data_IF_518225370222
#
_entry.id   IF_518225370222
#
_cell.length_a   1.000
_cell.length_b   1.000
_cell.length_c   1.000
_cell.angle_alpha   90.00
_cell.angle_beta   90.00
_cell.angle_gamma   90.00
#
_symmetry.space_group_name_H-M   'P 1'
#
loop_
_entity.id
_entity.type
_entity.pdbx_description
1 polymer ?
#
# COMPACT_ATOMS: atom_id res chain seq x y z
N UNK A 1 42.85 -7.68 -30.74
CA UNK A 1 41.30 -7.38 -30.86
C UNK A 1 41.09 -8.19 -30.29
N UNK A 2 40.54 -8.23 -28.64
CA UNK A 2 39.47 -8.68 -27.88
C UNK A 2 38.64 -8.38 -28.16
N UNK A 3 37.40 -8.48 -28.30
CA UNK A 3 35.72 -9.27 -28.43
C UNK A 3 35.51 -8.45 -27.43
N UNK A 4 34.23 -7.46 -27.82
CA UNK A 4 33.60 -7.29 -26.22
C UNK A 4 32.24 -7.53 -26.30
N UNK A 5 32.46 -8.73 -24.82
CA UNK A 5 31.07 -9.17 -24.58
C UNK A 5 30.00 -8.36 -24.24
N UNK A 6 28.69 -8.38 -24.49
CA UNK A 6 27.77 -7.62 -24.11
C UNK A 6 27.50 -8.18 -23.08
N UNK A 7 27.25 -7.72 -22.20
CA UNK A 7 26.85 -7.57 -20.55
C UNK A 7 25.37 -7.49 -20.67
N UNK A 8 24.90 -8.51 -21.04
CA UNK A 8 22.92 -8.20 -21.05
C UNK A 8 23.19 -8.34 -19.46
N UNK A 9 22.55 -7.37 -18.99
CA UNK A 9 22.24 -7.03 -17.81
C UNK A 9 21.14 -7.79 -17.13
N UNK A 10 21.08 -8.44 -15.81
CA UNK A 10 20.22 -9.74 -15.27
C UNK A 10 18.80 -8.85 -15.32
N UNK A 11 18.00 -9.96 -15.47
CA UNK A 11 16.42 -8.90 -15.76
C UNK A 11 16.17 -8.43 -14.30
N UNK A 12 16.65 -8.89 -13.14
CA UNK A 12 16.14 -8.22 -12.13
C UNK A 12 16.53 -6.41 -11.69
N UNK A 13 17.00 -6.12 -12.60
CA UNK A 13 16.59 -4.96 -12.40
C UNK A 13 16.13 -3.96 -13.46
N UNK A 14 15.00 -4.60 -13.63
CA UNK A 14 13.66 -3.52 -14.84
C UNK A 14 12.46 -3.68 -13.93
N UNK A 15 12.26 -3.77 -12.74
CA UNK A 15 11.21 -3.44 -12.01
C UNK A 15 12.09 -3.19 -10.36
N UNK A 16 11.50 -2.23 -8.97
CA UNK A 16 11.89 -2.14 -8.30
C UNK A 16 11.53 -3.06 -7.22
N UNK A 17 10.37 -4.37 -7.79
CA UNK A 17 10.03 -4.98 -7.07
C UNK A 17 10.94 -6.28 -7.04
N UNK A 18 11.40 -6.44 -8.17
CA UNK A 18 12.45 -7.43 -8.81
C UNK A 18 13.28 -6.92 -8.07
N UNK A 19 13.98 -5.68 -7.99
CA UNK A 19 15.40 -5.32 -6.88
C UNK A 19 15.29 -5.64 -5.84
N UNK A 20 14.22 -5.09 -4.98
CA UNK A 20 13.64 -5.89 -3.81
C UNK A 20 13.74 -6.98 -3.93
N UNK A 21 13.12 -7.48 -4.23
CA UNK A 21 13.18 -9.20 -3.82
C UNK A 21 14.68 -10.11 -4.22
N UNK A 22 15.49 -9.59 -5.25
CA UNK A 22 16.71 -9.98 -5.22
C UNK A 22 17.63 -9.49 -4.10
N UNK A 23 17.56 -8.21 -3.35
CA UNK A 23 18.08 -8.33 -2.23
C UNK A 23 18.04 -8.50 -1.26
N UNK A 24 16.55 -9.23 -0.81
CA UNK A 24 16.14 -10.09 -0.16
C UNK A 24 16.60 -11.25 -0.09
N UNK A 25 16.75 -11.88 -1.21
CA UNK A 25 17.50 -13.30 -1.28
C UNK A 25 18.93 -12.96 -0.92
N UNK A 26 19.98 -11.88 -1.65
CA UNK A 26 21.13 -11.99 -0.94
C UNK A 26 21.03 -11.77 0.37
N UNK A 27 20.65 -11.10 1.14
CA UNK A 27 20.58 -10.92 2.35
C UNK A 27 20.43 -12.32 3.13
N UNK A 28 19.48 -12.93 2.56
CA UNK A 28 18.68 -14.04 3.57
C UNK A 28 19.66 -15.64 3.62
N UNK A 29 20.39 -15.54 2.52
CA UNK A 29 21.89 -16.27 2.01
C UNK A 29 23.20 -16.32 3.09
N UNK A 30 23.32 -14.95 3.17
CA UNK A 30 24.47 -14.43 3.68
C UNK A 30 24.36 -14.78 5.10
N UNK A 31 22.68 -14.18 5.47
CA UNK A 31 22.39 -14.49 7.15
C UNK A 31 22.73 -15.89 7.33
N UNK A 32 22.20 -17.11 6.25
CA UNK A 32 21.79 -18.00 6.53
C UNK A 32 23.78 -19.22 6.91
N UNK A 33 24.73 -18.73 5.80
CA UNK A 33 26.06 -18.83 5.90
C UNK A 33 26.44 -18.66 6.93
N UNK A 34 26.24 -17.10 7.48
CA UNK A 34 26.71 -16.67 9.04
C UNK A 34 26.34 -17.89 10.19
N UNK A 35 24.60 -18.01 10.20
CA UNK A 35 24.22 -18.87 11.25
C UNK A 35 25.17 -20.07 11.06
N UNK A 36 24.91 -20.77 9.68
CA UNK A 36 26.03 -22.06 9.62
C UNK A 36 27.58 -22.37 10.05
N UNK A 37 28.04 -21.02 10.19
CA UNK A 37 29.38 -21.13 10.39
C UNK A 37 29.29 -20.67 11.76
N UNK A 38 28.72 -19.78 12.59
CA UNK A 38 28.19 -19.85 13.85
C UNK A 38 27.65 -21.42 14.67
N UNK A 39 26.98 -21.81 13.94
CA UNK A 39 26.51 -23.14 14.86
C UNK A 39 27.76 -24.46 14.23
N UNK A 40 28.84 -23.96 13.30
CA UNK A 40 30.12 -25.13 13.15
C UNK A 40 31.05 -24.78 13.99
N UNK A 41 31.05 -23.31 14.21
CA UNK A 41 32.59 -22.85 15.28
C UNK A 41 31.52 -24.20 16.81
N UNK A 42 32.25 -25.64 16.66
CA UNK A 42 31.78 -26.26 17.84
C UNK A 42 32.64 -25.33 19.15
N UNK A 43 32.75 -24.71 19.86
CA UNK A 43 32.75 -24.77 21.04
C UNK A 43 33.51 -26.02 21.64
N UNK A 44 34.71 -26.08 21.77
CA UNK A 44 35.20 -27.88 22.47
C UNK A 44 34.69 -28.12 23.69
N UNK A 45 34.08 -28.83 23.67
CA UNK A 45 33.16 -29.26 25.08
C UNK A 45 33.89 -29.41 26.56
N UNK A 46 34.29 -28.48 27.49
CA UNK A 46 34.86 -28.15 28.43
C UNK A 46 34.44 -29.79 29.56
N UNK A 47 35.71 -30.13 29.67
CA UNK A 47 34.96 -31.55 30.50
C UNK A 47 34.15 -31.13 31.34
N UNK A 48 33.50 -32.23 31.35
CA UNK A 48 31.90 -32.55 32.27
C UNK A 48 32.88 -32.27 33.50
N UNK A 49 33.43 -31.07 34.12
CA UNK A 49 32.98 -31.03 35.71
C UNK A 49 32.03 -31.75 36.50
N UNK A 50 31.61 -33.10 36.48
CA UNK A 50 30.29 -33.44 37.65
C UNK A 50 30.90 -32.81 39.09
N UNK A 51 30.42 -31.51 39.28
CA UNK A 51 30.13 -30.62 40.49
C UNK A 51 28.66 -31.96 41.52
N UNK A 52 29.90 -32.33 43.09
CA UNK A 52 28.78 -33.32 43.74
C UNK A 52 27.28 -32.08 43.57
N UNK A 53 26.20 -32.75 44.32
CA UNK A 53 25.06 -32.05 44.17
C UNK A 53 24.92 -30.88 45.61
N UNK A 54 24.70 -29.85 45.25
CA UNK A 54 24.49 -28.88 46.24
C UNK A 54 24.19 -29.13 47.76
N UNK A 55 23.59 -30.66 48.43
CA UNK A 55 23.37 -30.65 49.12
C UNK A 55 24.28 -31.93 49.58
N UNK A 56 25.20 -32.73 49.02
CA UNK A 56 26.35 -33.12 49.40
C UNK A 56 28.00 -32.04 49.69
N UNK A 57 27.69 -31.15 48.97
CA UNK A 57 28.56 -29.92 49.33
C UNK A 57 28.22 -29.56 50.94
N UNK A 58 26.98 -29.28 50.74
CA UNK A 58 26.13 -28.68 52.35
C UNK A 58 27.14 -29.75 53.80
N UNK A 59 26.38 -30.72 53.09
CA UNK A 59 26.75 -31.81 54.33
C UNK A 59 28.54 -32.52 54.89
N UNK A 60 29.03 -32.04 53.16
CA UNK A 60 30.54 -31.77 53.47
C UNK A 60 31.35 -30.67 54.30
N UNK A 61 30.62 -29.95 53.80
CA UNK A 61 30.99 -28.74 54.97
C UNK A 61 30.87 -28.39 56.43
N UNK A 62 29.84 -29.39 56.70
CA UNK A 62 29.05 -29.21 58.10
C UNK A 62 28.15 -28.09 58.71
N UNK A 63 27.69 -27.91 57.35
CA UNK A 63 26.64 -26.43 57.49
C UNK A 63 25.14 -26.78 58.08
N UNK A 64 25.08 -26.49 59.15
CA UNK A 64 23.83 -26.88 59.43
C UNK A 64 22.73 -25.78 58.66
N UNK A 65 22.01 -26.19 57.92
CA UNK A 65 20.65 -25.36 57.33
C UNK A 65 19.37 -25.13 58.33
N UNK A 66 18.96 -23.79 58.89
CA UNK A 66 17.96 -23.92 59.64
C UNK A 66 17.08 -23.54 58.58
N UNK A 67 15.55 -23.07 58.55
CA UNK A 67 14.77 -22.66 57.99
C UNK A 67 14.98 -21.54 56.68
N UNK A 68 14.96 -21.58 56.06
CA UNK A 68 14.99 -20.25 55.05
C UNK A 68 14.56 -19.16 55.37
N UNK A 69 15.41 -17.58 55.86
CA UNK A 69 14.48 -16.57 56.78
C UNK A 69 13.36 -16.31 55.47
N UNK A 70 12.30 -16.05 55.90
CA UNK A 70 11.06 -15.01 55.24
C UNK A 70 11.70 -13.72 54.22
N UNK A 71 11.85 -14.41 52.88
CA UNK A 71 12.31 -13.15 51.70
C UNK A 71 11.46 -12.06 52.17
N UNK A 72 12.24 -10.85 52.29
CA UNK A 72 11.57 -9.07 52.52
C UNK A 72 10.80 -9.17 51.37
N UNK A 73 11.43 -9.14 50.13
CA UNK A 73 10.95 -9.30 48.75
C UNK A 73 9.85 -10.05 48.24
N UNK A 74 9.57 -10.96 49.03
CA UNK A 74 8.23 -11.81 48.11
C UNK A 74 7.13 -11.13 48.21
N UNK A 75 6.56 -11.19 47.62
CA UNK A 75 5.20 -9.55 47.33
C UNK A 75 3.65 -10.55 48.38
N UNK A 76 3.52 -9.60 49.69
CA UNK A 76 2.71 -10.15 49.85
C UNK A 76 1.17 -10.64 49.23
N UNK A 77 0.04 -11.84 49.63
CA UNK A 77 -0.91 -12.03 48.81
C UNK A 77 -1.54 -10.97 48.45
N UNK A 78 -1.36 -9.80 49.06
CA UNK A 78 -2.70 -8.74 49.28
C UNK A 78 -2.14 -8.08 47.81
N UNK A 79 -0.86 -8.06 47.94
CA UNK A 79 -0.06 -7.12 46.82
C UNK A 79 0.15 -7.97 45.45
N UNK A 80 -0.14 -9.29 45.55
CA UNK A 80 -0.19 -9.93 44.49
C UNK A 80 -1.89 -9.45 43.34
N UNK A 81 -2.57 -9.62 44.70
CA UNK A 81 -4.15 -9.48 44.27
C UNK A 81 -4.19 -7.89 43.29
N UNK A 82 -3.60 -6.96 44.52
CA UNK A 82 -3.73 -5.59 43.98
C UNK A 82 -3.25 -5.70 42.38
N UNK A 83 -2.10 -5.81 41.92
CA UNK A 83 -1.29 -6.18 40.80
C UNK A 83 -2.38 -6.81 39.66
N UNK A 84 -2.43 -8.08 40.06
CA UNK A 84 -3.99 -8.53 38.79
C UNK A 84 -5.14 -7.82 38.80
N UNK A 85 -5.48 -7.38 39.81
CA UNK A 85 -7.01 -6.23 39.52
C UNK A 85 -6.22 -4.83 38.99
N UNK A 86 -4.98 -4.43 38.88
CA UNK A 86 -4.91 -3.52 38.23
C UNK A 86 -4.39 -3.35 36.60
N UNK A 87 -4.06 -4.43 36.22
CA UNK A 87 -4.01 -5.48 35.25
C UNK A 87 -4.74 -5.18 34.75
N UNK A 88 -6.12 -6.11 34.81
CA UNK A 88 -7.61 -6.48 34.58
C UNK A 88 -8.27 -4.89 34.53
N UNK A 89 -8.30 -4.01 35.02
CA UNK A 89 -8.68 -2.75 35.04
C UNK A 89 -8.50 -2.07 33.99
N UNK A 90 -6.99 -1.90 33.47
CA UNK A 90 -6.51 -1.56 32.15
C UNK A 90 -6.93 -1.84 31.10
N UNK A 91 -6.64 -3.18 31.81
CA UNK A 91 -7.67 -3.86 29.80
C UNK A 91 -8.75 -3.78 29.52
N UNK A 92 -9.75 -3.75 30.96
CA UNK A 92 -10.75 -3.14 30.33
C UNK A 92 -11.06 -2.05 29.80
N UNK A 93 -10.47 -0.82 30.82
CA UNK A 93 -10.64 0.62 29.71
C UNK A 93 -9.78 0.88 28.30
N UNK A 94 -9.27 -0.01 28.27
CA UNK A 94 -8.36 -0.10 26.91
C UNK A 94 -9.42 -0.64 25.92
N UNK A 95 -9.85 -1.89 26.16
CA UNK A 95 -11.11 -1.98 25.68
C UNK A 95 -11.91 -1.51 25.15
N UNK A 96 -12.72 -0.71 26.04
CA UNK A 96 -13.80 0.24 25.76
C UNK A 96 -13.72 0.97 25.93
N UNK A 97 -12.04 1.69 25.64
CA UNK A 97 -11.72 2.80 24.50
C UNK A 97 -11.39 2.59 23.38
N UNK A 98 -10.95 1.50 22.78
CA UNK A 98 -10.56 1.54 21.55
C UNK A 98 -12.23 1.08 20.44
N UNK A 99 -13.40 0.27 21.53
CA UNK A 99 -14.45 0.08 21.08
C UNK A 99 -15.48 1.62 20.86
N UNK A 100 -15.37 2.62 21.84
CA UNK A 100 -16.17 3.58 21.80
C UNK A 100 -15.52 4.66 20.41
N UNK A 101 -13.92 4.88 20.70
CA UNK A 101 -13.03 5.31 19.34
C UNK A 101 -14.45 4.79 17.93
N UNK A 102 -13.66 3.70 17.74
CA UNK A 102 -14.30 2.57 16.71
C UNK A 102 -15.67 3.21 16.02
N UNK A 103 -16.54 3.14 17.04
CA UNK A 103 -18.02 2.94 17.01
C UNK A 103 -17.88 4.52 16.51
N UNK A 104 -17.42 5.46 16.85
CA UNK A 104 -17.69 7.30 17.00
C UNK A 104 -17.14 7.32 15.34
N UNK A 105 -15.89 6.59 14.80
CA UNK A 105 -15.65 6.96 13.22
C UNK A 105 -16.80 5.99 12.61
N UNK A 106 -17.20 5.17 12.93
CA UNK A 106 -18.18 4.76 11.96
C UNK A 106 -19.55 5.59 11.38
N UNK A 107 -19.68 6.15 12.83
CA UNK A 107 -21.04 7.15 12.86
C UNK A 107 -20.82 8.26 12.50
N UNK A 108 -19.32 9.16 12.11
CA UNK A 108 -18.90 9.96 11.91
C UNK A 108 -18.93 9.88 10.15
N UNK A 109 -18.38 8.68 9.65
CA UNK A 109 -18.23 8.46 8.31
C UNK A 109 -19.34 7.98 7.87
N UNK A 110 -20.06 7.80 8.44
CA UNK A 110 -21.75 7.32 7.70
C UNK A 110 -22.62 8.65 7.91
N UNK A 111 -22.53 9.24 8.47
CA UNK A 111 -23.13 10.92 8.49
C UNK A 111 -22.02 11.65 7.50
N UNK A 112 -21.13 11.73 7.18
CA UNK A 112 -20.39 12.21 6.48
C UNK A 112 -20.79 11.88 4.44
N UNK A 113 -21.07 10.59 4.73
CA UNK A 113 -21.47 9.92 3.51
C UNK A 113 -22.95 10.22 3.26
N UNK A 114 -23.78 10.52 4.25
CA UNK A 114 -25.63 11.07 4.05
C UNK A 114 -24.72 12.25 3.65
N UNK A 115 -24.76 13.26 4.49
CA UNK A 115 -24.26 14.78 3.99
C UNK A 115 -24.44 14.93 2.88
N UNK A 116 -23.25 13.83 2.28
CA UNK A 116 -22.75 14.06 0.88
C UNK A 116 -23.73 14.01 -0.03
N UNK A 117 -24.27 12.92 -0.22
CA UNK A 117 -25.42 12.29 -0.99
C UNK A 117 -26.22 13.71 -0.94
N UNK A 118 -27.19 13.86 0.21
CA UNK A 118 -28.59 14.98 0.49
C UNK A 118 -27.24 16.01 -0.14
N UNK A 119 -26.66 16.45 -0.34
CA UNK A 119 -25.83 18.12 -0.86
C UNK A 119 -25.45 17.57 -2.51
N UNK A 120 -25.00 16.00 -2.63
CA UNK A 120 -25.53 16.09 -4.30
C UNK A 120 -26.95 15.84 -5.26
N UNK A 121 -27.77 15.46 -4.27
CA UNK A 121 -29.29 15.45 -4.79
C UNK A 121 -29.62 16.84 -4.53
N UNK A 122 -29.58 18.04 -4.06
CA UNK A 122 -29.48 19.30 -4.08
C UNK A 122 -28.82 20.12 -5.01
N UNK A 123 -27.42 19.50 -5.51
CA UNK A 123 -26.92 20.33 -6.84
C UNK A 123 -27.47 20.15 -7.91
N UNK A 124 -28.21 20.89 -8.85
CA UNK A 124 -28.72 20.97 -10.36
C UNK A 124 -28.23 19.62 -11.31
N UNK A 125 -29.05 19.04 -10.95
CA UNK A 125 -28.22 17.74 -12.54
C UNK A 125 -27.65 18.85 -13.69
N UNK A 126 -26.70 19.23 -14.28
CA UNK A 126 -26.36 19.50 -15.26
C UNK A 126 -27.76 19.00 -16.52
N UNK A 127 -28.39 19.93 -17.11
CA UNK A 127 -28.97 19.76 -17.95
C UNK A 127 -28.23 18.82 -18.94
N UNK A 128 -28.70 18.03 -19.38
CA UNK A 128 -28.25 16.80 -20.32
C UNK A 128 -26.56 16.21 -20.32
N UNK A 129 -26.45 15.44 -19.18
CA UNK A 129 -24.81 14.84 -19.36
C UNK A 129 -25.31 14.20 -20.70
N UNK A 130 -23.69 14.34 -21.60
CA UNK A 130 -24.01 13.79 -22.85
C UNK A 130 -23.88 12.36 -22.77
N UNK A 131 -23.77 11.70 -24.06
CA UNK A 131 -23.47 10.30 -24.40
C UNK A 131 -21.74 10.09 -24.17
N UNK A 132 -20.92 8.89 -23.32
CA UNK A 132 -20.03 8.77 -23.51
C UNK A 132 -19.35 8.86 -24.40
N UNK A 133 -19.84 8.65 -25.64
CA UNK A 133 -19.02 8.44 -26.97
C UNK A 133 -19.33 10.50 -27.73
N UNK A 134 -19.91 10.64 -27.29
CA UNK A 134 -19.83 12.38 -27.70
C UNK A 134 -18.76 13.22 -26.51
N UNK A 135 -18.76 12.80 -25.67
CA UNK A 135 -17.82 13.08 -24.03
C UNK A 135 -16.04 12.40 -25.08
N UNK A 136 -16.13 11.46 -25.42
CA UNK A 136 -14.85 11.15 -26.21
C UNK A 136 -14.17 12.14 -27.44
N UNK A 137 -15.47 12.48 -28.17
CA UNK A 137 -15.28 13.26 -29.52
C UNK A 137 -14.96 14.30 -28.93
N UNK A 138 -16.04 15.02 -27.66
CA UNK A 138 -15.72 16.73 -27.32
C UNK A 138 -14.25 16.47 -26.88
N UNK A 139 -13.46 15.29 -25.92
CA UNK A 139 -12.42 15.09 -25.13
C UNK A 139 -11.12 15.40 -27.18
N UNK A 140 -11.65 14.58 -27.80
CA UNK A 140 -10.22 14.87 -28.70
C UNK A 140 -10.50 16.22 -29.71
N UNK A 141 -11.84 17.28 -29.95
CA UNK A 141 -11.58 18.00 -30.38
C UNK A 141 -11.16 19.31 -29.52
N UNK A 142 -10.69 18.85 -28.33
CA UNK A 142 -10.72 19.86 -27.12
C UNK A 142 -9.14 19.95 -27.33
N UNK A 143 -8.77 18.85 -27.20
CA UNK A 143 -7.32 18.32 -27.36
C UNK A 143 -6.41 19.07 -28.57
N UNK A 144 -7.56 18.74 -29.53
CA UNK A 144 -7.20 19.03 -30.89
C UNK A 144 -6.97 20.77 -31.12
N UNK A 145 -8.10 21.94 -30.51
CA UNK A 145 -7.90 23.12 -30.41
C UNK A 145 -6.95 23.41 -29.63
N UNK A 146 -6.89 23.10 -28.38
CA UNK A 146 -5.50 23.50 -27.29
C UNK A 146 -3.84 22.76 -27.23
N UNK A 147 -3.92 21.92 -28.38
CA UNK A 147 -2.92 21.18 -28.16
C UNK A 147 -2.35 19.88 -27.46
N UNK A 148 -1.93 18.80 -28.00
CA UNK A 148 -1.45 17.92 -26.61
C UNK A 148 0.05 17.71 -25.70
N UNK A 149 -0.25 17.13 -24.72
CA UNK A 149 1.33 17.33 -24.25
C UNK A 149 0.70 16.06 -23.07
N UNK A 150 2.29 15.67 -22.66
CA UNK A 150 2.27 14.44 -21.91
C UNK A 150 2.81 14.69 -20.68
N UNK A 151 3.02 13.91 -19.38
CA UNK A 151 3.59 13.99 -18.17
C UNK A 151 2.87 14.72 -16.71
N UNK A 152 2.00 16.23 -17.98
CA UNK A 152 1.93 17.40 -17.42
C UNK A 152 0.00 17.41 -17.61
N UNK A 153 -0.91 17.82 -16.72
CA UNK A 153 -1.99 18.17 -17.20
C UNK A 153 -2.57 19.23 -18.05
N UNK A 154 -1.57 20.41 -18.02
CA UNK A 154 -1.79 21.46 -18.61
C UNK A 154 -0.16 22.32 -19.15
N UNK A 155 0.07 22.35 -20.16
CA UNK A 155 0.91 22.88 -20.64
C UNK A 155 0.95 24.08 -21.48
N UNK A 156 1.58 25.21 -21.69
CA UNK A 156 1.56 26.32 -22.87
C UNK A 156 1.57 25.42 -24.15
N UNK A 157 1.82 24.58 -24.64
CA UNK A 157 1.76 23.15 -25.72
C UNK A 157 -0.01 23.26 -25.91
N UNK A 158 -0.33 22.78 -24.62
CA UNK A 158 -1.38 21.62 -24.28
C UNK A 158 -2.06 21.41 -23.69
N UNK A 159 -2.68 20.48 -23.30
CA UNK A 159 -3.41 19.25 -21.88
C UNK A 159 -3.58 18.00 -22.99
N UNK A 160 -3.17 17.14 -21.22
CA UNK A 160 -3.18 16.15 -21.57
C UNK A 160 -4.85 15.37 -21.34
N UNK A 161 -4.77 14.13 -21.96
CA UNK A 161 -6.07 13.93 -22.16
C UNK A 161 -7.13 14.14 -21.08
N UNK A 162 -6.29 13.31 -19.48
CA UNK A 162 -7.28 13.95 -17.86
C UNK A 162 -7.28 15.32 -18.18
N UNK A 163 -6.51 15.96 -18.52
CA UNK A 163 -6.36 17.25 -18.23
C UNK A 163 -7.82 18.45 -19.21
N UNK A 164 -8.07 17.67 -20.22
CA UNK A 164 -9.14 17.79 -21.38
C UNK A 164 -10.42 17.29 -20.68
N UNK A 165 -10.27 15.95 -20.34
CA UNK A 165 -11.86 15.76 -19.51
C UNK A 165 -11.70 16.42 -18.14
N UNK A 166 -11.08 17.17 -17.20
CA UNK A 166 -10.98 17.75 -16.18
C UNK A 166 -12.10 18.88 -16.74
N UNK A 167 -11.31 19.86 -17.88
CA UNK A 167 -11.58 20.94 -18.17
C UNK A 167 -12.96 20.77 -18.62
N UNK A 168 -13.77 19.29 -19.50
CA UNK A 168 -15.03 19.51 -20.31
C UNK A 168 -16.04 19.29 -19.06
N UNK A 169 -15.45 19.08 -18.04
CA UNK A 169 -16.13 18.23 -16.68
C UNK A 169 -16.66 19.72 -15.98
N UNK A 170 -15.37 20.53 -15.67
CA UNK A 170 -15.56 22.00 -15.09
C UNK A 170 -16.49 23.09 -16.06
N UNK A 171 -16.67 22.72 -17.74
CA UNK A 171 -17.41 23.79 -18.36
C UNK A 171 -18.63 23.13 -18.16
N UNK A 172 -19.15 22.00 -17.64
CA UNK A 172 -20.40 21.54 -17.39
C UNK A 172 -20.79 20.83 -18.94
N UNK A 173 -19.74 20.45 -19.78
CA UNK A 173 -19.84 19.53 -20.64
C UNK A 173 -20.17 18.07 -20.56
N UNK A 174 -19.82 17.65 -19.68
CA UNK A 174 -19.80 15.96 -19.62
C UNK A 174 -19.72 15.74 -17.79
N UNK A 175 -20.00 14.93 -16.99
CA UNK A 175 -20.00 14.64 -15.51
C UNK A 175 -18.62 13.56 -15.63
N UNK A 176 -18.19 13.06 -14.19
CA UNK A 176 -17.44 11.97 -13.36
C UNK A 176 -17.95 10.87 -14.25
N UNK A 177 -18.73 10.73 -13.61
CA UNK A 177 -19.72 9.72 -13.98
C UNK A 177 -19.55 9.31 -15.50
N UNK A 178 -20.00 9.87 -16.17
CA UNK A 178 -20.03 9.97 -18.01
C UNK A 178 -18.43 9.75 -18.47
N UNK A 179 -17.74 10.62 -17.71
CA UNK A 179 -15.91 10.60 -18.11
C UNK A 179 -15.41 8.81 -17.25
N UNK A 180 -16.13 8.56 -16.25
CA UNK A 180 -15.54 7.24 -15.88
C UNK A 180 -16.06 6.11 -16.87
N UNK A 181 -17.34 6.33 -17.43
CA UNK A 181 -18.33 5.31 -18.55
C UNK A 181 -17.56 5.57 -19.87
N UNK A 182 -17.16 6.39 -20.38
CA UNK A 182 -15.70 6.78 -21.39
C UNK A 182 -14.73 6.24 -21.05
N UNK A 183 -13.95 6.42 -20.17
CA UNK A 183 -12.63 6.04 -19.74
C UNK A 183 -12.22 4.31 -19.53
N UNK A 184 -13.69 3.33 -19.32
CA UNK A 184 -13.70 2.30 -19.43
C UNK A 184 -13.96 1.89 -20.77
N UNK A 185 -14.10 2.28 -22.12
CA UNK A 185 -14.53 1.92 -23.73
C UNK A 185 -12.79 2.58 -23.84
N UNK A 186 -12.61 3.49 -23.37
CA UNK A 186 -11.28 4.08 -23.65
C UNK A 186 -9.61 3.15 -23.13
N UNK A 187 -10.14 2.82 -22.21
CA UNK A 187 -8.97 1.35 -21.53
C UNK A 187 -8.78 0.50 -22.70
N UNK A 188 -10.59 -0.15 -22.92
CA UNK A 188 -10.31 -1.26 -23.73
C UNK A 188 -9.62 -0.75 -25.01
N UNK A 189 -9.89 0.05 -25.69
CA UNK A 189 -9.75 0.89 -26.73
C UNK A 189 -7.95 0.32 -27.27
N UNK A 190 -7.44 0.79 -26.19
CA UNK A 190 -5.79 1.22 -25.94
C UNK A 190 -5.31 -0.41 -25.48
N UNK A 191 -5.92 -0.97 -24.89
CA UNK A 191 -5.45 -1.87 -24.47
C UNK A 191 -4.15 -1.84 -22.73
N UNK A 192 -4.43 -0.69 -22.30
CA UNK A 192 -3.67 -0.72 -21.49
C UNK A 192 -4.58 -0.26 -19.97
N UNK A 193 -3.81 -0.94 -19.01
CA UNK A 193 -4.10 -0.85 -17.33
C UNK A 193 -4.43 0.42 -16.79
N UNK A 194 -4.08 2.04 -17.09
CA UNK A 194 -4.10 3.18 -16.90
C UNK A 194 -3.88 4.16 -18.21
N UNK A 195 -5.10 5.25 -18.16
CA UNK A 195 -5.00 6.29 -19.11
C UNK A 195 -3.56 7.09 -18.78
N UNK A 196 -2.91 7.52 -17.86
CA UNK A 196 -1.90 8.35 -17.31
C UNK A 196 -0.76 7.57 -18.43
N UNK A 197 -1.16 5.98 -17.45
CA UNK A 197 0.76 5.21 -18.02
C UNK A 197 0.66 5.45 -19.86
N UNK A 198 -0.43 5.18 -20.40
CA UNK A 198 -0.81 5.29 -21.82
C UNK A 198 -0.30 6.43 -22.62
N UNK A 199 -0.65 7.67 -21.84
CA UNK A 199 -1.24 8.57 -22.53
C UNK A 199 0.46 9.71 -22.53
N UNK A 200 1.28 8.79 -21.39
CA UNK A 200 2.31 9.69 -21.25
C UNK A 200 4.08 8.27 -21.84
N UNK A 201 3.62 7.45 -22.27
CA UNK A 201 4.62 7.03 -23.42
C UNK A 201 5.64 7.81 -23.96
N UNK A 202 6.40 7.36 -23.80
CA UNK A 202 7.13 8.76 -24.99
C UNK A 202 7.27 8.46 -26.08
N UNK A 203 6.81 7.57 -27.14
CA UNK A 203 6.38 7.17 -27.88
C UNK A 203 4.98 7.56 -28.68
N UNK A 204 4.24 7.80 -27.78
CA UNK A 204 2.77 8.57 -27.95
C UNK A 204 3.17 10.09 -28.93
N UNK A 205 1.98 9.82 -29.59
CA UNK A 205 1.71 10.89 -30.17
C UNK A 205 0.23 11.54 -30.24
N UNK A 206 -0.04 12.95 -30.60
CA UNK A 206 -1.41 13.63 -30.32
C UNK A 206 -2.13 12.62 -31.33
N UNK A 207 -1.95 12.22 -32.86
CA UNK A 207 -2.96 11.79 -33.85
C UNK A 207 -3.21 10.64 -33.00
N UNK A 208 -2.15 9.63 -32.59
CA UNK A 208 -2.49 8.22 -31.27
C UNK A 208 -3.16 8.60 -30.48
N UNK A 209 -3.23 9.61 -30.20
CA UNK A 209 -4.72 10.13 -28.87
C UNK A 209 -6.10 10.13 -29.64
N UNK A 210 -5.93 10.95 -30.52
CA UNK A 210 -7.06 11.17 -31.28
C UNK A 210 -7.71 9.82 -31.77
N UNK A 211 -6.99 9.09 -32.20
CA UNK A 211 -7.35 7.93 -33.04
C UNK A 211 -8.34 6.91 -32.13
N UNK A 212 -7.24 6.62 -30.71
CA UNK A 212 -7.81 5.71 -29.69
C UNK A 212 -8.84 6.63 -29.07
N UNK A 213 -9.33 7.76 -28.76
CA UNK A 213 -10.24 8.33 -28.65
C UNK A 213 -11.74 8.00 -29.51
N UNK A 214 -11.58 7.87 -30.73
CA UNK A 214 -12.39 7.78 -31.96
C UNK A 214 -12.81 6.64 -31.84
N UNK A 215 -11.58 5.68 -31.84
CA UNK A 215 -12.18 4.12 -31.62
C UNK A 215 -13.08 3.93 -30.69
N UNK A 216 -12.64 4.54 -29.18
CA UNK A 216 -13.62 4.07 -28.53
C UNK A 216 -14.87 4.84 -27.98
N UNK A 217 -14.94 5.97 -29.06
CA UNK A 217 -16.17 6.68 -28.93
C UNK A 217 -17.31 5.91 -29.64
N UNK A 218 -16.66 5.31 -31.25
CA UNK A 218 -17.18 4.39 -31.76
C UNK A 218 -17.69 3.19 -30.71
N UNK A 219 -17.06 2.38 -30.22
CA UNK A 219 -17.23 1.37 -29.09
C UNK A 219 -18.61 1.56 -28.38
N UNK A 220 -18.39 3.05 -27.43
CA UNK A 220 -19.40 3.17 -26.39
C UNK A 220 -20.75 3.47 -27.43
N UNK A 221 -20.71 3.76 -29.23
CA UNK A 221 -21.84 4.21 -29.74
C UNK A 221 -23.11 2.26 -30.10
N UNK A 222 -21.69 1.49 -30.00
CA UNK A 222 -21.97 0.08 -30.78
C UNK A 222 -22.67 -0.58 -29.31
N UNK A 223 -22.27 -0.23 -28.03
CA UNK A 223 -22.57 -0.68 -26.89
C UNK A 223 -24.11 -0.35 -26.24
N UNK A 224 -24.83 0.68 -26.61
CA UNK A 224 -26.23 1.29 -26.62
C UNK A 224 -27.37 0.35 -27.57
#
# INVERSE_FOLDING_TARGET
>A
MPASATATAPRTFWSEAALAAAVDAAFAEALAEELAAALADATPARPAITLPDTDTLIRQAGIVTGPCPSDPHTPSATGRFLKKASVITARAAWWLLKHTTLCAGVLLVGALRVTWHLAAERMPSPDRAIAPADFLEATSEHIKTRGWTQFVMESRRGVCLLGAERDLIRSGTGTRATASEANTHLLVATGSRSLPGWNDQLTRTEAQVHQALLVAAARARAAR
#
